data_IF_538132702355
#
_entry.id   IF_538132702355
#
_cell.length_a   1.000
_cell.length_b   1.000
_cell.length_c   1.000
_cell.angle_alpha   90.00
_cell.angle_beta   90.00
_cell.angle_gamma   90.00
#
_symmetry.space_group_name_H-M   'P 1'
#
loop_
_entity.id
_entity.type
_entity.pdbx_description
1 polymer ?
#
# COMPACT_ATOMS: atom_id res chain seq x y z
N UNK A 1 -1.74 -19.79 -44.20
CA UNK A 1 -1.13 -18.63 -43.26
C UNK A 1 0.61 -18.82 -43.43
N UNK A 2 0.92 -19.33 -44.36
CA UNK A 2 2.78 -19.73 -44.76
C UNK A 2 3.08 -18.66 -45.59
N UNK A 3 2.02 -18.02 -46.18
CA UNK A 3 2.59 -16.98 -47.46
C UNK A 3 3.11 -15.57 -47.01
N UNK A 4 2.64 -14.98 -45.81
CA UNK A 4 2.85 -13.82 -45.16
C UNK A 4 4.18 -13.68 -45.19
N UNK A 5 5.03 -14.07 -44.62
CA UNK A 5 6.85 -14.36 -44.38
C UNK A 5 7.86 -13.93 -45.35
N UNK A 6 7.16 -13.92 -46.65
CA UNK A 6 8.38 -14.29 -47.43
C UNK A 6 8.66 -12.75 -48.00
N UNK A 7 8.21 -11.66 -47.69
CA UNK A 7 8.58 -10.30 -47.79
C UNK A 7 9.15 -9.19 -46.82
N UNK A 8 9.44 -9.59 -45.98
CA UNK A 8 9.77 -9.11 -44.63
C UNK A 8 11.62 -9.06 -44.74
N UNK A 9 12.57 -8.38 -44.30
CA UNK A 9 13.89 -8.43 -44.72
C UNK A 9 14.09 -8.90 -43.18
N UNK A 10 15.13 -10.16 -42.83
CA UNK A 10 15.77 -9.89 -41.21
C UNK A 10 15.71 -9.11 -40.49
N UNK A 11 16.43 -7.94 -40.98
CA UNK A 11 16.11 -6.89 -40.05
C UNK A 11 15.38 -6.27 -39.37
N UNK A 12 13.96 -6.21 -40.66
CA UNK A 12 12.69 -5.76 -39.95
C UNK A 12 11.81 -6.94 -38.87
N UNK A 13 12.26 -7.91 -38.68
CA UNK A 13 12.37 -8.80 -37.58
C UNK A 13 12.54 -8.73 -36.74
N UNK A 14 13.94 -8.07 -36.42
CA UNK A 14 14.80 -7.68 -35.31
C UNK A 14 14.23 -6.31 -34.84
N UNK A 15 13.66 -5.78 -35.77
CA UNK A 15 13.08 -4.22 -35.29
C UNK A 15 11.59 -4.39 -34.93
N UNK A 16 10.77 -5.59 -35.26
CA UNK A 16 9.67 -5.85 -34.92
C UNK A 16 9.74 -6.26 -33.37
N UNK A 17 10.60 -7.48 -32.95
CA UNK A 17 10.51 -8.22 -31.89
C UNK A 17 12.12 -7.06 -30.92
N UNK A 18 12.30 -6.19 -31.40
CA UNK A 18 13.33 -5.14 -30.54
C UNK A 18 12.14 -4.15 -29.92
N UNK A 19 11.14 -3.74 -30.95
CA UNK A 19 9.81 -2.95 -29.87
C UNK A 19 9.07 -4.03 -29.57
N UNK A 20 8.43 -4.94 -29.45
CA UNK A 20 7.70 -6.23 -29.34
C UNK A 20 7.97 -6.20 -27.77
N UNK A 21 8.74 -6.49 -27.19
CA UNK A 21 9.37 -6.78 -25.88
C UNK A 21 9.32 -5.54 -25.06
N UNK A 22 9.93 -3.88 -25.36
CA UNK A 22 9.40 -2.77 -24.43
C UNK A 22 7.60 -2.81 -24.25
N UNK A 23 7.01 -3.01 -25.34
CA UNK A 23 6.39 -2.73 -25.59
C UNK A 23 4.94 -4.22 -24.89
N UNK A 24 5.37 -4.61 -24.75
CA UNK A 24 4.65 -6.30 -23.32
C UNK A 24 5.32 -5.56 -22.16
N UNK A 25 6.53 -5.53 -22.18
CA UNK A 25 6.84 -4.90 -20.63
C UNK A 25 5.79 -3.95 -20.21
N UNK A 26 5.61 -3.07 -21.13
CA UNK A 26 5.16 -1.73 -20.94
C UNK A 26 3.13 -2.14 -20.59
N UNK A 27 3.04 -3.05 -21.40
CA UNK A 27 1.76 -3.85 -20.74
C UNK A 27 1.25 -4.33 -19.41
N UNK A 28 2.94 -5.61 -19.22
CA UNK A 28 2.51 -6.13 -18.34
C UNK A 28 2.84 -5.86 -17.17
N UNK A 29 3.33 -4.77 -17.06
CA UNK A 29 4.27 -3.94 -15.84
C UNK A 29 2.96 -3.70 -14.58
N UNK A 30 1.95 -3.80 -14.53
CA UNK A 30 0.89 -4.10 -13.58
C UNK A 30 1.13 -4.93 -12.62
N UNK A 31 1.22 -6.22 -13.40
CA UNK A 31 0.64 -7.77 -13.19
C UNK A 31 2.70 -7.33 -12.57
N UNK A 32 3.69 -7.57 -12.83
CA UNK A 32 5.03 -7.70 -12.87
C UNK A 32 5.28 -6.72 -11.60
N UNK A 33 4.45 -5.81 -11.31
CA UNK A 33 5.01 -4.21 -10.54
C UNK A 33 3.92 -4.64 -8.97
N UNK A 34 2.52 -5.24 -9.21
CA UNK A 34 1.73 -5.95 -8.16
C UNK A 34 2.39 -7.08 -7.84
N UNK A 35 2.47 -8.04 -8.56
CA UNK A 35 3.08 -9.11 -9.07
C UNK A 35 1.60 -10.45 -8.74
N UNK A 36 1.86 -11.29 -8.23
CA UNK A 36 1.07 -12.28 -8.39
C UNK A 36 1.10 -13.77 -7.19
N UNK A 37 0.42 -13.78 -6.33
CA UNK A 37 -0.24 -14.71 -5.26
C UNK A 37 -0.79 -15.46 -4.99
N UNK A 38 -0.70 -16.42 -4.02
CA UNK A 38 -2.21 -16.94 -3.83
C UNK A 38 -1.61 -17.95 -2.40
N UNK A 39 -0.46 -16.96 -2.00
CA UNK A 39 0.47 -17.68 -0.32
C UNK A 39 -0.08 -16.36 0.36
N UNK A 40 -0.82 -17.37 1.42
CA UNK A 40 -1.23 -16.45 2.36
C UNK A 40 -0.06 -16.89 3.39
N UNK A 41 0.78 -15.57 3.83
CA UNK A 41 1.59 -15.24 4.86
C UNK A 41 1.09 -15.63 6.12
N UNK A 42 0.94 -16.28 7.33
CA UNK A 42 -0.30 -15.92 8.94
C UNK A 42 1.00 -15.74 9.59
N UNK A 43 1.09 -14.39 10.62
CA UNK A 43 1.81 -13.65 11.61
C UNK A 43 1.46 -14.61 12.63
N UNK A 44 1.72 -14.00 14.29
CA UNK A 44 1.71 -14.43 15.02
C UNK A 44 0.21 -13.54 15.41
N UNK A 45 -1.07 -13.95 15.87
CA UNK A 45 -2.02 -12.89 16.30
C UNK A 45 -1.65 -11.86 17.43
N UNK A 46 -2.08 -11.02 17.59
CA UNK A 46 -2.05 -10.11 18.68
C UNK A 46 -2.77 -10.68 19.96
N UNK A 47 -2.32 -9.46 20.95
CA UNK A 47 -2.69 -10.21 22.64
C UNK A 47 -4.41 -10.23 22.46
N UNK A 48 -4.98 -9.28 21.73
CA UNK A 48 -6.58 -9.39 21.47
C UNK A 48 -7.29 -9.83 20.26
N UNK A 49 -6.67 -10.62 19.91
CA UNK A 49 -7.27 -11.65 18.36
C UNK A 49 -8.45 -12.37 18.73
N UNK A 50 -8.88 -12.78 20.10
CA UNK A 50 -10.11 -13.12 20.21
C UNK A 50 -11.21 -12.15 20.50
N UNK A 51 -10.93 -10.93 20.67
CA UNK A 51 -11.63 -10.30 20.73
C UNK A 51 -12.07 -9.10 19.11
N UNK A 52 -11.83 -10.33 18.53
CA UNK A 52 -12.00 -9.55 16.84
C UNK A 52 -12.43 -10.20 16.25
N UNK A 53 -13.55 -9.95 15.01
CA UNK A 53 -14.32 -10.80 14.42
C UNK A 53 -13.65 -10.68 13.07
N UNK A 54 -12.84 -10.99 12.53
CA UNK A 54 -12.72 -11.09 10.90
C UNK A 54 -14.03 -11.73 9.84
N UNK A 55 -14.54 -10.90 8.89
CA UNK A 55 -15.45 -11.09 8.11
C UNK A 55 -14.41 -10.98 6.27
N UNK A 56 -14.71 -12.21 5.63
CA UNK A 56 -14.15 -12.11 4.37
C UNK A 56 -15.24 -10.91 3.65
N UNK A 57 -14.75 -10.48 2.61
CA UNK A 57 -15.48 -9.31 1.92
C UNK A 57 -15.41 -8.78 0.78
N UNK A 58 -16.39 -8.21 -0.21
CA UNK A 58 -16.20 -8.29 -1.30
C UNK A 58 -16.17 -6.68 -2.04
N UNK A 59 -15.66 -6.05 -2.91
CA UNK A 59 -15.64 -5.12 -3.07
C UNK A 59 -16.23 -4.89 -4.73
N UNK A 60 -16.73 -4.64 -5.13
CA UNK A 60 -17.74 -4.56 -6.47
C UNK A 60 -17.13 -2.91 -7.15
N UNK A 61 -16.07 -3.35 -8.24
CA UNK A 61 -15.83 -2.45 -9.07
C UNK A 61 -16.13 -2.14 -10.79
N UNK A 62 -16.15 -0.94 -11.10
CA UNK A 62 -16.78 -0.78 -12.79
C UNK A 62 -15.96 -2.11 -13.31
N UNK A 63 -16.89 -2.05 -14.69
CA UNK A 63 -16.31 -3.61 -15.04
C UNK A 63 -16.23 -4.67 -14.80
N UNK A 64 -17.40 -5.19 -13.92
CA UNK A 64 -17.64 -6.44 -13.48
C UNK A 64 -16.77 -6.74 -12.32
N UNK A 65 -14.69 -5.61 -12.11
CA UNK A 65 -14.43 -6.44 -11.43
C UNK A 65 -14.59 -6.50 -9.89
N UNK A 66 -14.34 -7.63 -9.45
CA UNK A 66 -14.61 -7.72 -7.33
C UNK A 66 -13.23 -7.55 -6.84
N UNK A 67 -12.96 -7.30 -6.31
CA UNK A 67 -11.53 -7.36 -4.83
C UNK A 67 -12.34 -7.84 -3.73
N UNK A 68 -11.51 -9.09 -3.66
CA UNK A 68 -10.82 -9.75 -2.02
C UNK A 68 -10.82 -8.85 -0.99
N UNK A 69 -11.48 -8.99 0.40
CA UNK A 69 -10.81 -8.37 1.73
C UNK A 69 -11.16 -8.69 2.36
N UNK A 70 -10.45 -8.28 3.60
CA UNK A 70 -11.06 -8.54 4.90
C UNK A 70 -11.33 -7.99 6.10
N UNK A 71 -12.72 -7.33 6.18
CA UNK A 71 -12.89 -6.57 7.08
C UNK A 71 -12.86 -7.10 8.48
N UNK A 72 -12.38 -6.74 9.78
CA UNK A 72 -11.80 -7.03 10.92
C UNK A 72 -12.45 -6.11 12.16
N UNK A 73 -13.30 -6.65 12.93
CA UNK A 73 -14.55 -5.76 14.12
C UNK A 73 -14.22 -5.95 15.14
N UNK A 74 -13.95 -5.14 16.00
CA UNK A 74 -13.73 -5.10 17.48
C UNK A 74 -15.10 -5.60 17.61
N UNK A 75 -15.35 -6.87 19.13
CA UNK A 75 -16.38 -7.57 19.26
C UNK A 75 -16.89 -6.99 20.68
N UNK A 76 -16.25 -6.17 21.02
CA UNK A 76 -16.64 -5.65 22.78
C UNK A 76 -18.19 -4.96 22.05
N UNK A 77 -18.62 -4.30 22.77
CA UNK A 77 -20.33 -3.67 23.12
C UNK A 77 -19.62 -2.37 22.59
N UNK A 78 -19.23 -1.67 22.26
CA UNK A 78 -18.91 -0.23 21.55
C UNK A 78 -18.56 -0.29 20.36
N UNK A 79 -19.27 0.00 19.32
CA UNK A 79 -19.06 0.09 18.07
C UNK A 79 -17.94 0.85 17.64
N UNK A 80 -17.06 0.38 16.41
CA UNK A 80 -15.63 0.99 16.05
C UNK A 80 -15.55 2.52 15.94
N UNK A 81 -14.59 3.34 16.48
CA UNK A 81 -14.71 4.50 16.61
C UNK A 81 -13.35 4.92 15.05
N UNK A 82 -12.40 4.10 14.51
CA UNK A 82 -11.74 4.09 14.07
C UNK A 82 -11.95 3.08 12.79
N UNK A 83 -10.91 3.35 11.92
CA UNK A 83 -11.07 2.62 10.62
C UNK A 83 -9.97 2.67 9.70
N UNK A 84 -9.04 1.68 10.58
CA UNK A 84 -7.54 1.74 10.02
C UNK A 84 -7.67 0.42 8.47
N UNK A 85 -7.06 0.95 7.42
CA UNK A 85 -7.23 0.78 6.11
C UNK A 85 -5.74 0.44 5.32
N UNK A 86 -5.86 -0.69 5.30
CA UNK A 86 -3.76 -1.38 5.18
C UNK A 86 -4.08 -2.01 3.58
N UNK A 87 -2.81 -1.35 3.31
CA UNK A 87 -2.50 -1.89 1.91
C UNK A 87 -1.36 -2.60 2.04
N UNK A 88 -1.38 -3.87 1.28
CA UNK A 88 -0.32 -4.81 1.62
C UNK A 88 1.02 -4.51 0.40
N UNK A 89 2.25 -5.16 0.07
CA UNK A 89 3.22 -5.07 -0.27
C UNK A 89 3.06 -5.97 -1.54
N UNK A 90 3.92 -5.68 -2.11
CA UNK A 90 3.95 -6.58 -3.79
C UNK A 90 4.00 -8.17 -3.70
N UNK A 91 3.33 -8.47 -4.04
CA UNK A 91 3.05 -9.93 -3.85
C UNK A 91 2.26 -10.57 -2.45
N UNK A 92 1.85 -9.42 -1.88
CA UNK A 92 1.01 -10.21 -0.74
C UNK A 92 -0.22 -9.93 -0.35
N UNK A 93 -0.75 -11.22 -0.23
CA UNK A 93 -2.64 -11.44 0.09
C UNK A 93 -2.47 -10.72 1.77
N UNK A 94 -3.32 -10.12 1.79
CA UNK A 94 -3.95 -9.72 2.74
C UNK A 94 -4.62 -10.48 3.16
N UNK A 95 -5.11 -11.67 3.49
CA UNK A 95 -5.56 -12.43 4.32
C UNK A 95 -5.47 -13.18 5.42
N UNK A 96 -3.93 -12.55 5.88
CA UNK A 96 -3.28 -12.49 6.86
C UNK A 96 -3.40 -11.61 8.06
N UNK A 97 -4.34 -10.16 7.53
CA UNK A 97 -4.25 -9.19 8.20
C UNK A 97 -4.96 -8.88 9.30
N UNK A 98 -6.15 -10.04 9.35
CA UNK A 98 -7.05 -10.55 10.51
C UNK A 98 -6.20 -10.38 12.02
N UNK A 99 -4.96 -11.42 12.00
CA UNK A 99 -3.83 -11.18 12.73
C UNK A 99 -3.07 -10.14 13.53
N UNK A 100 -3.28 -9.42 12.67
CA UNK A 100 -2.64 -8.00 12.99
C UNK A 100 -3.61 -7.19 13.64
N UNK A 101 -5.08 -7.09 12.99
CA UNK A 101 -6.26 -6.57 14.05
C UNK A 101 -5.88 -7.10 15.88
N UNK A 102 -5.46 -7.50 16.12
CA UNK A 102 -5.37 -8.09 17.81
C UNK A 102 -4.50 -7.39 18.29
N UNK A 103 -3.51 -6.84 17.21
CA UNK A 103 -2.20 -5.50 17.96
C UNK A 103 -3.24 -4.07 18.34
N UNK A 104 -4.30 -3.93 17.26
CA UNK A 104 -4.49 -2.39 17.51
C UNK A 104 -5.81 -2.27 18.73
N UNK A 105 -5.69 -1.19 18.63
CA UNK A 105 -7.00 -0.19 19.75
C UNK A 105 -8.45 -1.17 19.95
N UNK A 106 -8.81 -1.56 20.72
CA UNK A 106 -10.57 -2.25 21.16
C UNK A 106 -11.56 -1.47 20.25
N UNK A 107 -11.43 0.23 20.07
CA UNK A 107 -11.84 1.13 18.90
C UNK A 107 -12.16 0.79 17.40
N UNK A 108 -10.47 -0.17 17.41
CA UNK A 108 -9.92 0.14 15.50
C UNK A 108 -11.06 -1.13 15.14
N UNK A 109 -11.46 -0.93 13.99
CA UNK A 109 -11.17 -1.21 12.81
C UNK A 109 -10.60 -1.68 11.88
N UNK A 110 -10.12 -2.81 11.40
CA UNK A 110 -8.86 -3.05 10.27
C UNK A 110 -9.51 -3.24 9.21
N UNK A 111 -9.60 -3.00 7.81
CA UNK A 111 -9.99 -3.35 6.61
C UNK A 111 -9.02 -3.22 5.42
N UNK A 112 -8.85 -4.09 4.88
CA UNK A 112 -7.43 -4.97 3.78
C UNK A 112 -8.31 -5.52 2.41
N UNK A 113 -7.97 -4.70 1.24
CA UNK A 113 -8.17 -5.55 -0.03
C UNK A 113 -7.00 -6.25 -0.88
N UNK A 114 -6.69 -7.12 -1.13
CA UNK A 114 -6.06 -7.73 -2.10
C UNK A 114 -6.29 -7.00 -3.45
N UNK A 115 -4.80 -6.57 -4.30
CA UNK A 115 -5.17 -5.19 -5.23
C UNK A 115 -5.37 -6.14 -6.24
N UNK A 116 -6.00 -5.91 -7.53
CA UNK A 116 -6.42 -6.35 -8.76
C UNK A 116 -5.06 -7.39 -9.05
N UNK A 117 -6.13 -8.60 -9.70
CA UNK A 117 -4.99 -9.57 -9.92
C UNK A 117 -3.76 -10.72 -8.54
N UNK A 118 -4.87 -10.26 -7.32
CA UNK A 118 -3.94 -11.07 -6.06
C UNK A 118 -5.37 -11.28 -5.24
N UNK A 119 -4.81 -12.92 -4.69
CA UNK A 119 -5.88 -13.25 -4.13
C UNK A 119 -6.80 -14.10 -5.19
N UNK A 120 -8.34 -14.08 -4.81
CA UNK A 120 -9.18 -13.83 -6.05
C UNK A 120 -9.90 -12.81 -6.36
N UNK A 121 -9.04 -11.57 -6.35
CA UNK A 121 -9.13 -10.37 -7.01
C UNK A 121 -9.23 -10.15 -8.36
N UNK A 122 -10.26 -9.83 -9.14
CA UNK A 122 -10.15 -9.67 -10.60
C UNK A 122 -9.35 -8.99 -11.14
N UNK A 123 -9.72 -8.71 -12.33
CA UNK A 123 -9.01 -7.67 -13.05
C UNK A 123 -7.88 -6.85 -12.96
N UNK A 124 -7.03 -5.73 -13.84
CA UNK A 124 -5.59 -5.52 -14.04
C UNK A 124 -4.97 -4.77 -13.44
N UNK A 125 -3.96 -4.92 -12.55
CA UNK A 125 -3.56 -3.61 -11.96
C UNK A 125 -2.71 -2.71 -12.70
N UNK A 126 -3.02 -1.30 -12.04
CA UNK A 126 -2.11 -0.11 -12.26
C UNK A 126 -2.30 0.86 -11.19
N UNK A 127 -1.48 1.93 -10.97
CA UNK A 127 -1.57 2.53 -9.89
C UNK A 127 -2.70 3.55 -9.84
N UNK A 128 -3.59 4.17 -10.89
CA UNK A 128 -4.29 4.62 -11.21
C UNK A 128 -5.81 3.48 -10.88
N UNK A 129 -5.45 2.08 -10.94
CA UNK A 129 -6.55 1.52 -10.91
C UNK A 129 -6.55 1.09 -9.03
N UNK A 130 -5.61 0.57 -8.59
CA UNK A 130 -5.33 0.89 -7.60
C UNK A 130 -5.82 1.99 -6.58
N UNK A 131 -5.16 3.46 -6.69
CA UNK A 131 -5.59 4.37 -6.32
C UNK A 131 -7.47 4.17 -5.94
N UNK A 132 -7.71 4.51 -7.72
CA UNK A 132 -9.25 4.20 -7.47
C UNK A 132 -10.00 3.43 -6.53
N UNK A 133 -9.62 2.08 -6.20
CA UNK A 133 -9.58 1.10 -5.25
C UNK A 133 -9.84 1.10 -4.64
N UNK A 134 -8.81 2.21 -3.70
CA UNK A 134 -8.03 1.96 -2.34
C UNK A 134 -8.96 3.33 -1.85
N UNK A 135 -9.44 3.91 -2.63
CA UNK A 135 -10.56 5.35 -2.46
C UNK A 135 -11.87 5.16 -2.14
N UNK A 136 -12.25 3.56 -3.17
CA UNK A 136 -13.29 2.84 -2.93
C UNK A 136 -13.77 1.97 -1.86
N UNK A 137 -12.35 1.31 -1.09
CA UNK A 137 -12.74 0.96 -0.15
C UNK A 137 -12.67 1.82 1.29
N UNK A 138 -12.10 3.12 1.16
CA UNK A 138 -12.38 3.66 1.80
C UNK A 138 -13.81 4.31 2.40
N UNK A 139 -14.41 4.81 1.56
CA UNK A 139 -15.95 5.09 1.17
C UNK A 139 -16.77 3.69 1.97
N UNK A 140 -16.13 2.72 1.27
CA UNK A 140 -17.22 1.50 1.93
C UNK A 140 -16.99 0.86 2.94
N UNK A 141 -16.07 1.12 4.09
CA UNK A 141 -15.57 1.08 4.68
C UNK A 141 -15.95 1.41 5.74
N UNK A 142 -15.53 3.27 5.60
CA UNK A 142 -16.81 3.75 6.69
C UNK A 142 -17.82 4.05 6.17
N UNK A 143 -18.78 3.58 5.34
CA UNK A 143 -20.32 3.55 4.97
C UNK A 143 -20.63 2.45 5.53
N UNK A 144 -19.92 1.03 5.63
CA UNK A 144 -20.05 -0.34 6.74
C UNK A 144 -20.07 -0.06 7.79
N UNK A 145 -19.61 0.89 8.73
CA UNK A 145 -19.20 0.82 10.23
C UNK A 145 -19.85 2.24 10.59
N UNK A 146 -20.11 3.14 9.80
CA UNK A 146 -21.25 4.12 9.95
C UNK A 146 -20.33 5.42 10.69
N UNK A 147 -19.07 5.32 10.34
CA UNK A 147 -17.62 6.19 10.60
C UNK A 147 -17.66 7.21 9.53
N UNK A 148 -17.28 8.92 10.23
CA UNK A 148 -17.18 9.92 9.65
C UNK A 148 -15.59 9.89 9.08
N UNK A 149 -15.15 10.71 7.79
CA UNK A 149 -14.04 10.60 7.50
C UNK A 149 -13.03 11.14 8.16
N UNK A 150 -13.26 11.50 9.41
CA UNK A 150 -12.21 12.07 10.07
C UNK A 150 -11.85 10.51 11.04
N UNK A 151 -12.78 9.45 11.17
CA UNK A 151 -11.98 8.02 11.48
C UNK A 151 -11.25 7.07 10.71
N UNK A 152 -10.66 7.94 9.49
CA UNK A 152 -10.19 6.72 8.29
C UNK A 152 -8.64 7.53 8.86
N UNK A 153 -8.10 6.09 9.09
CA UNK A 153 -6.14 6.16 9.26
C UNK A 153 -5.93 5.11 8.61
N UNK A 154 -4.66 5.17 7.32
CA UNK A 154 -4.36 4.18 6.41
C UNK A 154 -3.02 3.85 6.91
N UNK A 155 -2.31 2.52 6.63
CA UNK A 155 -1.51 2.01 6.51
C UNK A 155 -1.16 1.39 5.60
N UNK A 156 0.19 1.00 5.10
CA UNK A 156 1.08 0.75 3.90
C UNK A 156 2.33 0.26 4.10
N UNK A 157 2.97 -0.97 3.56
CA UNK A 157 3.81 -1.95 3.35
C UNK A 157 4.98 -2.08 2.39
N UNK A 158 5.72 -1.43 2.23
CA UNK A 158 6.71 -1.51 1.18
C UNK A 158 5.76 -0.81 -0.31
N UNK A 159 5.58 -1.65 -1.17
CA UNK A 159 4.86 -0.89 -2.23
C UNK A 159 3.07 -0.34 -1.91
N UNK A 160 2.77 -0.99 -0.78
CA UNK A 160 1.52 -0.42 -0.33
C UNK A 160 1.58 1.05 0.50
N UNK A 161 3.05 1.51 0.86
CA UNK A 161 3.26 2.70 1.09
C UNK A 161 2.57 3.70 0.16
N UNK A 162 3.15 3.45 -1.31
CA UNK A 162 3.14 4.34 -2.19
C UNK A 162 1.57 4.17 -2.50
N UNK A 163 0.83 3.10 -2.60
CA UNK A 163 -0.31 3.09 -2.40
C UNK A 163 -1.57 4.29 -1.08
N UNK A 164 -1.06 4.26 0.22
CA UNK A 164 -1.52 4.78 0.99
C UNK A 164 -1.61 6.13 0.88
N UNK A 165 0.22 6.75 0.30
CA UNK A 165 0.64 7.62 -0.06
C UNK A 165 -0.58 9.12 -0.96
N UNK A 166 -0.39 8.01 -2.22
CA UNK A 166 -1.37 8.51 -3.41
C UNK A 166 -2.40 8.60 -2.95
N UNK A 167 -3.62 8.00 -2.41
CA UNK A 167 -4.58 7.88 -1.57
C UNK A 167 -4.33 8.86 -0.62
N UNK A 168 -3.83 9.44 0.00
CA UNK A 168 -4.04 10.22 0.93
C UNK A 168 -3.73 11.44 0.62
N UNK A 169 -2.95 11.83 -0.65
CA UNK A 169 -2.81 13.14 -0.92
C UNK A 169 -4.33 12.90 -2.13
N UNK A 170 -4.55 12.25 -2.40
CA UNK A 170 -6.17 12.53 -3.09
C UNK A 170 -7.35 12.94 -2.94
N UNK A 171 -7.25 12.20 -1.19
CA UNK A 171 -8.40 12.56 -0.09
C UNK A 171 -8.06 14.13 0.69
N UNK A 172 -6.70 14.28 0.69
CA UNK A 172 -6.85 15.65 0.95
C UNK A 172 -6.91 16.76 0.32
N UNK A 173 -6.41 16.26 -1.27
CA UNK A 173 -7.19 17.25 -2.20
C UNK A 173 -8.54 17.64 -2.37
N UNK A 174 -9.36 16.61 -2.07
CA UNK A 174 -11.12 16.63 -2.38
C UNK A 174 -11.44 17.04 -0.53
N UNK A 175 -10.77 17.92 0.31
CA UNK A 175 -10.97 18.26 1.34
C UNK A 175 -11.13 17.40 2.52
N UNK A 176 -10.92 16.07 2.42
CA UNK A 176 -11.41 15.02 3.16
C UNK A 176 -10.09 14.07 3.39
N UNK A 177 -9.17 14.88 4.24
CA UNK A 177 -7.75 14.06 4.78
C UNK A 177 -7.81 13.25 5.77
N UNK A 178 -7.33 12.15 5.40
CA UNK A 178 -6.90 10.77 6.28
C UNK A 178 -6.62 11.61 7.61
N UNK A 179 -6.28 10.80 8.82
CA UNK A 179 -6.35 11.42 9.97
C UNK A 179 -5.14 11.10 10.36
N UNK A 180 -4.38 10.03 9.89
CA UNK A 180 -3.23 9.67 9.97
C UNK A 180 -2.80 8.75 8.80
N UNK A 181 -1.36 8.33 8.62
CA UNK A 181 -1.01 7.18 7.92
C UNK A 181 0.42 6.77 8.14
N UNK A 182 0.23 5.35 8.19
CA UNK A 182 1.57 4.77 8.79
C UNK A 182 2.08 4.00 7.41
N UNK A 183 3.83 4.20 7.42
CA UNK A 183 4.77 3.67 6.46
C UNK A 183 5.43 3.00 6.97
N UNK A 184 5.15 1.69 6.83
CA UNK A 184 6.21 0.25 6.89
C UNK A 184 7.43 0.46 5.73
N UNK A 185 8.45 0.36 6.17
CA UNK A 185 9.07 -0.13 4.78
C UNK A 185 9.17 1.18 3.95
N UNK A 186 9.03 2.27 3.67
CA UNK A 186 8.14 3.04 2.66
C UNK A 186 9.35 3.23 2.28
N UNK A 187 8.97 3.41 0.55
CA UNK A 187 9.50 4.03 -0.37
C UNK A 187 9.48 5.35 -1.19
N UNK A 188 10.34 6.23 -1.76
CA UNK A 188 10.25 7.36 -2.32
C UNK A 188 9.74 7.37 -3.36
N UNK A 189 9.88 6.53 -4.22
CA UNK A 189 8.97 6.48 -5.47
C UNK A 189 9.29 4.70 -5.78
N UNK A 190 8.09 3.84 -6.73
CA UNK A 190 8.72 2.59 -7.21
C UNK A 190 9.95 2.86 -8.12
N UNK A 191 9.79 4.14 -8.72
CA UNK A 191 10.71 4.79 -10.14
C UNK A 191 12.12 4.43 -9.50
N UNK A 192 11.96 5.34 -8.25
CA UNK A 192 13.47 5.18 -7.86
C UNK A 192 13.86 3.37 -7.30
N UNK A 193 13.19 2.74 -6.31
CA UNK A 193 13.60 0.91 -6.62
C UNK A 193 14.15 1.03 -8.03
N UNK A 194 13.49 0.40 -9.02
CA UNK A 194 13.55 0.25 -10.20
C UNK A 194 15.11 0.32 -10.77
N UNK A 195 15.55 1.82 -10.68
CA UNK A 195 16.48 2.28 -11.00
C UNK A 195 17.90 1.52 -10.49
N UNK A 196 17.58 0.98 -9.22
CA UNK A 196 18.54 0.45 -8.86
C UNK A 196 18.99 -0.67 -9.21
N UNK A 197 18.09 -1.41 -10.07
CA UNK A 197 18.42 -2.97 -10.78
C UNK A 197 19.29 -2.20 -12.38
N UNK A 198 20.21 -2.82 -12.79
CA UNK A 198 20.92 -2.23 -14.08
C UNK A 198 19.79 -2.50 -15.43
N UNK A 199 19.49 -3.74 -15.06
CA UNK A 199 18.67 -4.58 -15.98
C UNK A 199 16.90 -3.64 -16.20
N UNK A 200 16.64 -3.23 -14.99
CA UNK A 200 15.24 -2.76 -15.38
C UNK A 200 15.55 -1.10 -15.21
N UNK A 201 16.43 -0.52 -15.14
CA UNK A 201 16.91 1.57 -14.95
C UNK A 201 16.29 1.73 -16.61
N UNK A 202 16.52 1.31 -17.79
CA UNK A 202 16.63 1.88 -18.75
C UNK A 202 14.98 1.90 -19.25
N UNK A 203 14.49 1.00 -18.32
CA UNK A 203 12.49 0.66 -18.76
C UNK A 203 11.98 1.66 -17.80
N UNK A 204 12.66 2.31 -16.88
CA UNK A 204 11.94 3.38 -15.41
C UNK A 204 11.45 4.49 -16.76
N UNK A 205 11.66 5.21 -17.57
CA UNK A 205 10.88 6.32 -18.19
C UNK A 205 9.25 5.88 -18.79
N UNK A 206 9.39 4.52 -18.68
CA UNK A 206 8.43 4.05 -19.40
C UNK A 206 7.13 3.42 -18.79
N UNK A 207 7.73 3.93 -16.96
CA UNK A 207 6.95 3.22 -15.89
C UNK A 207 6.02 4.12 -15.79
N UNK A 208 4.24 3.56 -15.93
CA UNK A 208 2.99 4.11 -15.62
C UNK A 208 2.18 3.59 -14.51
N UNK A 209 3.18 3.67 -13.72
CA UNK A 209 2.79 3.16 -11.99
C UNK A 209 3.85 3.75 -11.23
N UNK A 210 4.59 4.99 -11.53
CA UNK A 210 5.73 5.25 -10.51
C UNK A 210 5.34 5.33 -8.78
N UNK A 211 4.58 5.21 -8.41
CA UNK A 211 3.75 5.52 -6.97
C UNK A 211 5.03 6.21 -6.32
N UNK A 212 4.96 7.70 -6.82
CA UNK A 212 5.95 8.59 -5.93
C UNK A 212 5.55 9.20 -5.04
N UNK A 213 6.01 8.77 -3.92
CA UNK A 213 5.64 9.05 -2.22
C UNK A 213 5.78 10.46 -2.34
N UNK A 214 7.25 11.15 -2.56
CA UNK A 214 7.73 12.20 -2.70
C UNK A 214 6.64 13.37 -3.64
N UNK A 215 6.49 13.00 -4.53
CA UNK A 215 5.33 14.08 -4.88
C UNK A 215 3.63 14.36 -4.14
N UNK A 216 3.43 12.80 -3.70
CA UNK A 216 2.44 13.00 -2.87
C UNK A 216 2.61 13.47 -1.76
N UNK A 217 3.77 14.00 -1.11
CA UNK A 217 3.85 13.97 0.49
C UNK A 217 3.82 15.45 0.52
N UNK A 218 3.56 16.27 -0.25
CA UNK A 218 3.25 17.33 -0.75
C UNK A 218 2.23 18.37 -0.52
N UNK A 219 0.96 16.98 -0.47
CA UNK A 219 -0.39 17.38 0.02
C UNK A 219 -0.78 16.74 1.55
N UNK A 220 0.47 16.32 2.32
CA UNK A 220 0.14 15.87 3.52
C UNK A 220 0.40 16.54 4.40
N UNK A 221 -0.45 17.46 5.55
CA UNK A 221 -0.08 17.71 6.84
C UNK A 221 -0.55 16.89 7.67
N UNK A 222 -1.24 15.76 7.71
CA UNK A 222 -1.77 14.87 8.85
C UNK A 222 -0.07 14.14 9.96
N UNK A 223 -0.69 13.60 10.72
CA UNK A 223 0.25 12.78 11.40
C UNK A 223 0.65 11.49 10.68
N UNK A 224 1.96 11.41 10.31
CA UNK A 224 2.25 10.28 10.16
C UNK A 224 3.88 9.30 10.63
N UNK A 225 3.20 7.98 10.71
CA UNK A 225 4.61 6.95 11.47
C UNK A 225 5.13 6.60 10.39
N UNK A 226 6.47 6.19 10.56
CA UNK A 226 7.14 5.66 9.37
C UNK A 226 8.13 4.39 10.40
N UNK A 227 8.01 3.31 9.69
CA UNK A 227 8.27 2.05 10.68
C UNK A 227 9.83 1.92 9.52
N UNK A 228 10.66 1.63 10.37
CA UNK A 228 11.90 1.38 9.64
C UNK A 228 12.85 -0.05 9.72
N UNK A 229 13.43 -0.83 9.04
CA UNK A 229 13.91 -2.29 9.47
C UNK A 229 15.28 -2.04 9.79
N UNK A 230 15.77 -2.62 10.50
CA UNK A 230 17.13 -1.88 10.84
C UNK A 230 17.97 -2.52 9.72
N UNK A 231 17.73 -3.31 9.00
CA UNK A 231 18.43 -4.08 7.79
C UNK A 231 17.95 -4.32 6.67
N UNK A 232 17.58 -3.12 5.75
CA UNK A 232 16.30 -3.26 4.79
C UNK A 232 17.30 -2.74 3.45
N UNK A 233 17.60 -4.24 3.14
CA UNK A 233 18.64 -4.41 1.51
C UNK A 233 17.33 -4.35 0.29
N UNK A 234 16.33 -3.66 0.13
CA UNK A 234 14.83 -4.13 -0.70
C UNK A 234 14.78 -2.37 -1.02
N UNK A 235 14.61 -1.59 0.16
CA UNK A 235 14.44 -0.40 0.06
C UNK A 235 15.53 0.25 1.48
N UNK A 236 16.46 1.07 0.39
CA UNK A 236 17.38 1.98 1.37
C UNK A 236 17.17 2.79 1.98
N UNK A 237 17.48 2.90 3.64
CA UNK A 237 17.16 3.67 4.23
C UNK A 237 16.98 5.34 3.69
N UNK A 238 17.91 5.89 2.59
CA UNK A 238 18.16 7.14 1.73
C UNK A 238 16.42 7.45 1.03
N UNK A 239 16.15 6.55 0.75
CA UNK A 239 14.57 6.22 0.49
C UNK A 239 13.52 6.92 1.12
N UNK A 240 13.82 6.49 2.65
CA UNK A 240 12.54 6.39 3.38
C UNK A 240 12.85 8.05 4.10
N UNK A 241 14.34 8.44 4.31
CA UNK A 241 14.61 9.66 4.80
C UNK A 241 14.28 10.71 3.93
N UNK A 242 14.73 10.66 2.47
CA UNK A 242 13.98 11.17 1.75
C UNK A 242 12.49 11.78 1.97
N UNK A 243 11.69 10.75 1.92
CA UNK A 243 10.12 11.16 2.15
C UNK A 243 10.14 11.64 2.88
N UNK A 244 10.60 11.42 4.10
CA UNK A 244 10.33 11.95 5.92
C UNK A 244 10.78 13.38 5.40
N UNK A 245 11.62 13.78 5.19
CA UNK A 245 11.70 15.27 4.81
C UNK A 245 10.86 15.95 3.98
N UNK A 246 10.76 15.32 3.12
CA UNK A 246 9.49 15.86 2.34
C UNK A 246 7.89 15.93 2.54
N UNK A 247 7.59 15.10 3.57
CA UNK A 247 6.47 15.54 4.82
C UNK A 247 6.84 15.98 5.44
N UNK A 248 7.66 16.03 6.26
CA UNK A 248 8.23 17.77 7.18
C UNK A 248 8.27 18.82 6.76
N UNK A 249 8.19 18.91 4.94
CA UNK A 249 8.46 20.52 4.40
C UNK A 249 7.00 20.66 4.64
N UNK A 250 6.23 19.64 4.29
CA UNK A 250 4.81 19.54 3.69
C UNK A 250 3.88 19.58 5.05
N UNK A 251 4.64 19.76 6.25
CA UNK A 251 3.98 20.40 7.82
C UNK A 251 3.21 18.97 8.37
N UNK A 252 3.57 17.78 7.84
CA UNK A 252 3.17 16.97 8.30
C UNK A 252 3.70 16.73 9.75
N UNK A 253 3.37 16.28 10.78
CA UNK A 253 3.90 15.34 11.88
C UNK A 253 4.45 14.16 11.87
N UNK A 254 5.77 13.89 11.42
CA UNK A 254 6.35 12.66 11.48
C UNK A 254 7.09 12.22 12.52
N UNK A 255 6.76 10.99 13.34
CA UNK A 255 7.27 10.06 14.24
C UNK A 255 7.98 8.91 13.12
N UNK A 256 9.37 8.54 13.74
CA UNK A 256 9.73 7.30 12.93
C UNK A 256 10.52 6.73 14.13
N UNK A 257 10.67 5.29 13.69
CA UNK A 257 11.10 4.36 14.35
C UNK A 257 11.73 3.07 13.74
N UNK A 258 13.07 2.95 13.98
CA UNK A 258 14.03 2.15 13.64
C UNK A 258 13.93 0.73 14.70
N UNK A 259 13.14 -0.15 13.58
CA UNK A 259 13.56 -1.57 14.79
C UNK A 259 14.54 -2.77 14.47
N UNK A 260 15.62 -2.46 15.57
CA UNK A 260 16.10 -3.67 15.97
C UNK A 260 16.26 -5.09 15.11
N UNK A 261 17.36 -5.58 14.62
CA UNK A 261 16.85 -7.36 13.99
C UNK A 261 16.09 -7.68 13.22
N UNK A 262 15.23 -6.34 12.57
CA UNK A 262 14.44 -6.49 11.73
C UNK A 262 14.75 -6.66 9.97
N UNK A 263 14.44 -7.39 8.99
CA UNK A 263 14.36 -6.72 7.73
C UNK A 263 13.08 -6.50 7.13
N UNK A 264 13.71 -6.09 5.66
CA UNK A 264 12.10 -5.37 5.09
C UNK A 264 10.85 -6.50 5.10
N UNK A 265 11.45 -7.70 5.16
CA UNK A 265 10.15 -8.90 4.88
C UNK A 265 9.56 -9.21 6.29
N UNK A 266 10.05 -9.27 7.39
CA UNK A 266 10.04 -9.73 8.73
C UNK A 266 9.34 -8.13 9.59
N UNK A 267 9.55 -7.13 8.74
CA UNK A 267 9.70 -5.63 9.75
C UNK A 267 7.49 -5.66 10.53
N UNK A 268 7.01 -5.95 8.98
CA UNK A 268 5.83 -5.53 9.61
C UNK A 268 4.81 -7.13 10.37
N UNK A 269 5.86 -7.86 10.65
CA UNK A 269 5.34 -9.37 11.12
C UNK A 269 5.63 -9.14 12.39
N UNK A 270 6.15 -8.23 13.00
CA UNK A 270 6.92 -8.50 14.33
C UNK A 270 5.90 -7.95 15.68
N UNK A 271 5.68 -8.03 16.54
CA UNK A 271 5.37 -7.87 17.69
C UNK A 271 5.81 -6.57 18.16
N UNK A 272 6.94 -6.14 17.81
CA UNK A 272 7.70 -4.82 18.00
C UNK A 272 6.54 -3.84 17.33
N UNK A 273 6.83 -4.52 15.64
CA UNK A 273 6.28 -3.33 14.88
C UNK A 273 4.60 -3.12 15.24
N UNK A 274 4.55 -4.28 15.32
CA UNK A 274 2.54 -3.88 15.41
C UNK A 274 2.22 -3.13 17.00
N UNK A 275 3.35 -3.45 17.86
CA UNK A 275 2.82 -2.35 19.60
C UNK A 275 2.93 -1.34 18.49
N UNK A 276 4.17 -0.90 18.16
CA UNK A 276 4.74 0.38 17.48
C UNK A 276 3.15 1.23 16.94
N UNK A 277 2.80 0.32 16.24
CA UNK A 277 1.75 0.83 15.15
C UNK A 277 0.47 1.07 16.05
N UNK A 278 0.09 0.05 17.23
CA UNK A 278 -1.17 0.04 17.81
C UNK A 278 -0.84 1.60 18.60
N UNK A 279 0.03 1.11 19.64
CA UNK A 279 0.35 2.42 20.67
C UNK A 279 -0.12 3.54 20.02
N UNK A 280 0.69 3.57 18.64
CA UNK A 280 0.68 5.44 17.96
C UNK A 280 -0.94 5.62 17.28
N UNK A 281 -1.66 4.69 17.34
CA UNK A 281 -3.26 4.96 17.09
C UNK A 281 -4.05 5.18 18.08
N UNK A 282 -3.50 4.48 19.59
CA UNK A 282 -3.85 5.19 20.73
C UNK A 282 -3.93 6.37 21.28
N UNK A 283 -2.73 7.16 20.56
CA UNK A 283 -2.47 8.03 20.92
C UNK A 283 -2.73 9.44 20.35
N UNK A 284 -3.62 8.89 19.44
CA UNK A 284 -4.41 10.60 18.44
C UNK A 284 -3.68 11.16 18.07
N UNK A 285 -4.17 11.70 17.18
CA UNK A 285 -3.81 12.93 16.61
C UNK A 285 -3.10 14.12 17.31
N UNK A 286 -1.53 14.47 17.42
CA UNK A 286 -1.46 15.30 18.15
C UNK A 286 -1.03 16.67 17.76
N UNK A 287 -1.38 17.22 17.75
CA UNK A 287 -1.83 19.16 17.35
C UNK A 287 -0.84 19.77 16.71
N UNK A 288 -0.65 19.51 15.24
CA UNK A 288 0.56 20.14 14.35
C UNK A 288 1.46 21.44 14.79
N UNK A 289 2.52 21.18 15.15
CA UNK A 289 3.91 22.21 15.62
C UNK A 289 3.74 23.05 14.97
N UNK A 290 2.29 23.98 14.68
CA UNK A 290 2.08 25.49 13.95
C UNK A 290 1.48 26.16 14.59
N UNK A 291 2.35 26.94 15.72
CA UNK A 291 2.53 27.93 16.30
C UNK A 291 2.98 29.13 15.53
#
# INVERSE_FOLDING_TARGET
MMLLFAYFPPWAFALLAGAALPAALVLLQGKLLFGRTWVIRRTDPGPAAERRRPEAVWLERPGGVRLQGWLTVPTGDSPPRRLLLWFGGRNENVAWTPDLAGWLPDDCALLAFNYRSLGESGGWPSEAACVADAEAAAAWGLARLALPSSALHLAGRSLGTGVAMQLAARLAAAGRPATSVALITPLKSLRAVLRRNPLLAPLTPWLRSPLDSVAAARALNCEVLVLLAERDTQVPHAHSHTLVQALQHAGAAVTVHQLAGTNHRSLARTPAAMRQLGGWLLSGPRPSAKG
#
